data_IF_740759805170
#
_entry.id   IF_740759805170
#
_cell.length_a   1.000
_cell.length_b   1.000
_cell.length_c   1.000
_cell.angle_alpha   90.00
_cell.angle_beta   90.00
_cell.angle_gamma   90.00
#
_symmetry.space_group_name_H-M   'P 1'
#
loop_
_entity.id
_entity.type
_entity.pdbx_description
1 polymer ?
#
# COMPACT_ATOMS: atom_id res chain seq x y z
N UNK A 1 94.93 -21.83 -14.49
CA UNK A 1 94.01 -20.30 -14.48
C UNK A 1 92.66 -21.04 -14.45
N UNK A 2 91.62 -21.12 -14.17
CA UNK A 2 90.07 -21.58 -13.65
C UNK A 2 89.29 -20.71 -13.73
N UNK A 3 88.54 -20.85 -14.77
CA UNK A 3 87.24 -20.40 -15.37
C UNK A 3 86.37 -20.77 -14.87
N UNK A 4 85.57 -19.73 -13.73
CA UNK A 4 84.64 -20.29 -13.10
C UNK A 4 83.30 -19.95 -13.75
N UNK A 5 82.66 -20.87 -14.26
CA UNK A 5 81.03 -20.86 -15.27
C UNK A 5 79.84 -20.35 -14.10
N UNK A 6 79.93 -18.42 -13.70
CA UNK A 6 78.38 -18.69 -12.93
C UNK A 6 77.21 -19.30 -14.23
N UNK A 7 76.37 -20.10 -13.52
CA UNK A 7 75.55 -20.53 -14.40
C UNK A 7 74.80 -19.72 -13.51
N UNK A 8 74.39 -18.87 -13.99
CA UNK A 8 73.04 -18.29 -13.74
C UNK A 8 71.26 -18.94 -14.28
N UNK A 9 71.40 -19.66 -13.32
CA UNK A 9 69.45 -20.42 -12.95
C UNK A 9 69.02 -19.31 -13.06
N UNK A 10 68.13 -18.72 -14.36
CA UNK A 10 67.02 -18.05 -14.51
C UNK A 10 65.63 -18.94 -13.85
N UNK A 11 65.47 -18.45 -12.74
CA UNK A 11 64.09 -18.81 -12.17
C UNK A 11 62.84 -18.10 -13.06
N UNK A 12 62.42 -18.91 -13.77
CA UNK A 12 61.20 -18.53 -14.25
C UNK A 12 60.00 -18.19 -13.30
N UNK A 13 59.62 -16.93 -12.75
CA UNK A 13 58.63 -17.09 -11.90
C UNK A 13 57.22 -16.95 -12.90
N UNK A 14 56.87 -18.05 -12.54
CA UNK A 14 55.57 -18.43 -13.28
C UNK A 14 54.47 -17.72 -12.31
N UNK A 15 54.21 -16.36 -13.04
CA UNK A 15 53.06 -15.84 -12.08
C UNK A 15 51.86 -16.48 -12.36
N UNK A 16 51.12 -17.66 -11.41
CA UNK A 16 49.99 -17.98 -11.35
C UNK A 16 49.12 -16.84 -11.49
N UNK A 17 48.77 -16.13 -12.24
CA UNK A 17 47.49 -15.17 -12.50
C UNK A 17 46.39 -16.20 -11.91
N UNK A 18 45.74 -15.91 -10.28
CA UNK A 18 44.76 -16.09 -9.59
C UNK A 18 43.66 -15.43 -10.74
N UNK A 19 43.13 -15.71 -11.68
CA UNK A 19 41.91 -15.39 -11.82
C UNK A 19 40.72 -15.40 -10.94
N UNK A 20 40.67 -14.11 -9.88
CA UNK A 20 39.45 -14.02 -9.19
C UNK A 20 38.53 -14.18 -9.86
N UNK A 21 37.86 -15.11 -10.11
CA UNK A 21 36.50 -15.04 -10.67
C UNK A 21 35.41 -14.47 -9.56
N UNK A 22 35.33 -12.94 -9.60
CA UNK A 22 34.43 -12.25 -9.29
C UNK A 22 33.22 -12.70 -9.44
N UNK A 23 32.98 -13.81 -8.45
CA UNK A 23 31.71 -14.25 -8.63
C UNK A 23 30.78 -13.04 -7.72
N UNK A 24 30.52 -12.44 -8.86
CA UNK A 24 29.15 -11.22 -9.21
C UNK A 24 28.41 -12.24 -8.25
N UNK A 25 27.82 -11.98 -7.03
CA UNK A 25 26.73 -12.77 -7.00
C UNK A 25 25.91 -11.76 -7.25
N UNK A 26 25.16 -11.98 -8.17
CA UNK A 26 23.80 -10.94 -8.75
C UNK A 26 23.34 -11.02 -7.51
N UNK A 27 22.83 -9.87 -6.67
CA UNK A 27 22.08 -9.73 -6.38
C UNK A 27 20.73 -9.27 -6.78
N UNK A 28 19.89 -10.78 -6.88
CA UNK A 28 18.81 -10.05 -7.58
C UNK A 28 17.98 -9.97 -6.52
N UNK A 29 18.06 -8.64 -6.78
CA UNK A 29 16.91 -8.23 -6.38
C UNK A 29 15.64 -8.32 -6.92
N UNK A 30 15.20 -8.55 -6.66
CA UNK A 30 13.64 -8.88 -6.67
C UNK A 30 13.76 -7.68 -6.43
N UNK A 31 13.74 -6.92 -7.00
CA UNK A 31 12.59 -6.06 -6.50
C UNK A 31 10.72 -6.01 -6.72
N UNK A 32 11.21 -7.36 -6.38
CA UNK A 32 9.73 -6.77 -6.05
C UNK A 32 9.63 -5.65 -5.13
N UNK A 33 10.29 -4.86 -5.05
CA UNK A 33 8.91 -3.68 -4.36
C UNK A 33 7.79 -4.14 -5.08
N UNK A 34 7.42 -4.98 -4.19
CA UNK A 34 5.87 -5.23 -4.21
C UNK A 34 5.54 -4.00 -4.78
N UNK A 35 5.13 -3.99 -5.68
CA UNK A 35 4.21 -2.59 -6.53
C UNK A 35 3.14 -2.61 -5.22
N UNK A 36 3.60 -1.41 -4.31
CA UNK A 36 3.29 -1.43 -3.01
C UNK A 36 1.78 -0.86 -3.94
N UNK A 37 0.56 -1.99 -4.03
CA UNK A 37 -0.62 -1.74 -4.51
C UNK A 37 -1.50 -0.63 -4.05
N UNK A 38 -0.98 0.51 -4.93
CA UNK A 38 -1.57 1.91 -4.67
C UNK A 38 -3.03 1.79 -4.00
N UNK A 39 -3.47 1.11 -3.20
CA UNK A 39 -5.18 0.92 -3.28
C UNK A 39 -5.72 2.48 -3.37
N UNK A 40 -6.54 2.40 -4.15
CA UNK A 40 -7.24 3.72 -5.03
C UNK A 40 -8.12 3.96 -3.73
N UNK A 41 -8.29 5.42 -3.50
CA UNK A 41 -8.91 5.67 -2.42
C UNK A 41 -10.41 6.17 -3.29
N UNK A 42 -11.34 6.32 -2.63
CA UNK A 42 -12.35 6.75 -3.55
C UNK A 42 -13.37 7.67 -2.21
N UNK A 43 -13.94 8.97 -2.59
CA UNK A 43 -14.27 9.76 -1.98
C UNK A 43 -15.67 9.37 -1.74
N UNK A 44 -16.50 9.90 -0.43
CA UNK A 44 -17.95 10.18 -0.35
C UNK A 44 -17.95 11.11 0.03
N UNK A 45 -18.78 12.03 -0.15
CA UNK A 45 -18.83 13.21 0.42
C UNK A 45 -20.18 13.45 1.10
N UNK A 46 -20.30 13.49 2.37
CA UNK A 46 -21.76 13.98 3.03
C UNK A 46 -21.89 15.59 2.70
N UNK A 47 -22.99 15.58 2.16
CA UNK A 47 -23.46 17.01 1.29
C UNK A 47 -24.96 16.90 1.40
N UNK A 48 -25.51 18.39 1.93
CA UNK A 48 -27.40 18.50 2.06
C UNK A 48 -28.04 16.87 2.76
N UNK A 49 -27.45 16.58 3.49
CA UNK A 49 -27.62 15.18 4.60
C UNK A 49 -27.82 14.17 3.62
N UNK A 50 -27.21 13.53 2.65
CA UNK A 50 -26.73 12.72 1.63
C UNK A 50 -25.62 12.36 1.96
N UNK A 51 -25.09 10.88 1.74
CA UNK A 51 -23.66 10.53 1.32
C UNK A 51 -24.05 10.66 -0.33
N UNK A 52 -22.52 11.16 -0.98
CA UNK A 52 -22.82 10.92 -2.33
C UNK A 52 -21.75 10.61 -2.63
N UNK A 53 -21.11 9.83 -3.83
CA UNK A 53 -22.55 8.79 -4.26
C UNK A 53 -22.68 8.05 -2.68
N UNK A 54 -24.44 7.75 -2.36
CA UNK A 54 -24.95 7.12 -1.66
C UNK A 54 -24.80 5.13 -1.92
N UNK A 55 -24.10 5.08 -2.93
CA UNK A 55 -23.64 3.45 -3.46
C UNK A 55 -22.32 3.49 -4.53
N UNK A 56 -21.63 2.89 -3.63
CA UNK A 56 -20.38 2.75 -4.57
C UNK A 56 -19.76 1.30 -4.74
N UNK A 57 -19.27 0.75 -5.80
CA UNK A 57 -18.77 -0.68 -5.55
C UNK A 57 -17.20 -0.39 -6.00
N UNK A 58 -16.60 -1.10 -5.14
CA UNK A 58 -14.99 -1.29 -4.99
C UNK A 58 -14.21 -2.37 -4.66
N UNK A 59 -13.43 -2.40 -5.03
CA UNK A 59 -12.32 -3.92 -5.03
C UNK A 59 -11.68 -3.48 -3.83
N UNK A 60 -11.23 -5.17 -3.40
CA UNK A 60 -11.39 -5.43 -1.84
C UNK A 60 -9.87 -4.59 -1.59
N UNK A 61 -9.27 -4.01 -0.47
CA UNK A 61 -7.92 -3.00 -0.71
C UNK A 61 -8.46 -2.12 -0.86
N UNK A 62 -9.55 -1.53 -1.36
CA UNK A 62 -9.95 -0.04 -1.87
C UNK A 62 -9.87 0.74 -0.32
N UNK A 63 -9.45 2.01 -0.45
CA UNK A 63 -10.20 3.04 0.84
C UNK A 63 -11.39 4.02 0.41
N UNK A 64 -12.08 3.76 1.55
CA UNK A 64 -13.07 4.81 1.44
C UNK A 64 -12.98 6.23 2.28
N UNK A 65 -12.86 7.24 1.51
CA UNK A 65 -12.93 8.45 3.00
C UNK A 65 -14.48 9.48 2.56
N UNK A 66 -14.73 9.10 3.59
CA UNK A 66 -15.57 10.38 3.93
C UNK A 66 -15.75 11.55 4.19
N UNK A 67 -16.18 12.94 3.40
CA UNK A 67 -15.55 14.09 3.97
C UNK A 67 -17.11 14.62 4.16
N UNK A 68 -16.73 15.31 5.75
CA UNK A 68 -18.67 16.05 5.57
C UNK A 68 -18.55 17.81 4.91
N UNK A 69 -18.96 17.54 3.92
CA UNK A 69 -19.53 18.94 3.22
C UNK A 69 -20.54 19.86 4.04
N UNK A 70 -21.18 19.26 5.07
CA UNK A 70 -22.26 20.14 5.52
C UNK A 70 -21.74 21.07 6.35
N UNK A 71 -22.91 22.09 7.22
CA UNK A 71 -22.24 22.87 8.65
C UNK A 71 -23.18 21.64 9.59
N UNK A 72 -23.69 20.79 9.34
CA UNK A 72 -24.02 20.01 10.89
C UNK A 72 -22.93 18.79 10.79
N UNK A 73 -22.87 18.03 12.27
CA UNK A 73 -22.44 17.18 12.33
C UNK A 73 -22.97 15.47 12.06
N UNK A 74 -22.46 14.86 11.38
CA UNK A 74 -22.49 13.09 10.39
C UNK A 74 -21.76 12.31 11.09
N UNK A 75 -21.92 10.81 11.10
CA UNK A 75 -21.15 10.19 11.31
C UNK A 75 -21.45 9.29 10.04
N UNK A 76 -20.25 8.11 9.83
CA UNK A 76 -20.54 7.29 8.74
C UNK A 76 -20.22 5.65 9.40
N UNK A 77 -21.05 5.24 10.09
CA UNK A 77 -21.33 3.45 10.56
C UNK A 77 -21.81 2.95 10.43
N UNK A 78 -20.98 1.48 10.35
CA UNK A 78 -21.72 0.58 9.58
C UNK A 78 -22.74 -0.32 10.35
N UNK A 79 -23.60 -0.48 9.67
CA UNK A 79 -25.20 -0.88 9.92
C UNK A 79 -24.76 -2.12 11.22
N UNK A 80 -23.87 -2.61 10.72
CA UNK A 80 -23.67 -4.06 11.93
C UNK A 80 -22.39 -3.42 13.32
N UNK A 81 -22.68 -2.06 13.44
CA UNK A 81 -21.93 -1.54 14.38
C UNK A 81 -20.42 -1.44 14.65
N UNK A 82 -19.93 -2.79 13.85
CA UNK A 82 -18.24 -3.00 13.89
C UNK A 82 -17.44 -2.81 13.15
N UNK A 83 -17.91 -3.10 11.84
CA UNK A 83 -16.85 -2.84 10.83
C UNK A 83 -16.34 -1.71 10.54
N UNK A 84 -17.07 -0.64 10.22
CA UNK A 84 -16.49 0.74 10.43
C UNK A 84 -17.52 1.69 11.43
N UNK A 85 -16.51 2.67 12.01
CA UNK A 85 -17.58 4.37 13.07
C UNK A 85 -16.22 5.02 12.94
N UNK A 86 -17.42 6.25 11.73
CA UNK A 86 -16.51 7.26 11.62
C UNK A 86 -16.27 8.38 13.14
N UNK A 87 -17.22 7.67 13.90
CA UNK A 87 -17.75 8.99 15.32
C UNK A 87 -18.15 10.25 14.25
N UNK A 88 -18.21 11.31 15.31
CA UNK A 88 -18.26 12.31 14.96
C UNK A 88 -17.37 13.56 14.02
N UNK A 89 -18.18 13.48 12.76
CA UNK A 89 -17.09 14.34 11.61
C UNK A 89 -18.23 15.43 11.96
N UNK A 90 -17.80 16.70 12.26
CA UNK A 90 -17.89 17.74 11.89
C UNK A 90 -17.35 18.63 11.11
N UNK A 91 -18.04 19.88 10.83
CA UNK A 91 -17.91 20.41 9.12
C UNK A 91 -16.22 20.45 8.78
N UNK A 92 -16.23 19.84 7.57
CA UNK A 92 -14.90 20.06 7.23
C UNK A 92 -13.77 18.61 7.51
N UNK A 93 -14.66 17.73 8.35
CA UNK A 93 -13.64 16.79 8.87
C UNK A 93 -13.99 15.47 7.64
N UNK A 94 -12.92 14.33 7.98
CA UNK A 94 -13.16 13.08 6.75
C UNK A 94 -12.39 11.69 7.83
N UNK A 95 -13.04 10.97 7.14
CA UNK A 95 -12.53 9.55 7.81
C UNK A 95 -12.16 8.63 6.70
N UNK A 96 -11.34 8.01 6.84
CA UNK A 96 -10.72 6.90 6.02
C UNK A 96 -10.95 5.59 6.27
N UNK A 97 -11.52 4.67 5.60
CA UNK A 97 -11.43 3.26 6.22
C UNK A 97 -11.17 1.69 5.09
N UNK A 98 -10.31 1.36 5.44
CA UNK A 98 -9.97 -0.04 4.11
C UNK A 98 -10.51 -0.87 4.22
N UNK A 99 -11.06 -1.10 3.23
CA UNK A 99 -12.45 -2.47 3.14
C UNK A 99 -11.57 -3.55 2.08
N UNK A 100 -11.74 -4.36 3.59
CA UNK A 100 -10.68 -5.45 3.87
C UNK A 100 -11.17 -7.24 2.85
N UNK A 101 -12.43 -7.06 3.38
CA UNK A 101 -13.15 -8.22 3.17
C UNK A 101 -14.49 -7.82 2.01
N UNK A 102 -14.78 -8.95 1.41
CA UNK A 102 -15.98 -8.54 0.09
C UNK A 102 -17.27 -8.29 0.75
N UNK A 103 -18.12 -8.47 -0.03
CA UNK A 103 -19.48 -8.25 0.39
C UNK A 103 -20.00 -6.55 0.21
N UNK A 104 -21.69 -6.91 0.97
CA UNK A 104 -21.97 -5.36 0.83
C UNK A 104 -21.90 -4.82 2.36
N UNK A 105 -21.45 -4.08 2.96
CA UNK A 105 -21.64 -2.82 3.38
C UNK A 105 -22.64 -2.02 3.91
N UNK A 106 -23.51 -1.87 3.94
CA UNK A 106 -24.59 -0.91 4.52
C UNK A 106 -24.47 0.05 5.17
N UNK A 107 -24.43 1.18 5.48
CA UNK A 107 -24.27 2.09 6.73
C UNK A 107 -24.97 3.36 6.89
N UNK A 108 -24.86 3.72 7.72
CA UNK A 108 -25.82 5.03 7.89
C UNK A 108 -25.31 6.25 8.95
N UNK A 109 -26.17 7.15 8.92
CA UNK A 109 -25.62 8.10 9.84
C UNK A 109 -26.31 8.10 11.39
N UNK A 110 -25.76 7.83 12.35
CA UNK A 110 -26.26 7.83 13.81
C UNK A 110 -27.09 8.64 13.92
N UNK A 111 -26.83 10.24 13.68
CA UNK A 111 -27.61 11.55 14.12
C UNK A 111 -28.51 11.54 13.36
N UNK A 112 -28.59 11.01 12.33
CA UNK A 112 -29.79 11.41 11.00
C UNK A 112 -29.75 9.91 9.99
N UNK A 113 -30.67 9.20 10.80
CA UNK A 113 -30.62 7.77 10.86
C UNK A 113 -31.31 7.54 9.26
N UNK A 114 -31.77 8.42 8.25
CA UNK A 114 -32.35 8.57 6.80
C UNK A 114 -31.41 8.52 6.34
N UNK A 115 -30.24 9.10 6.39
CA UNK A 115 -28.99 9.18 5.78
C UNK A 115 -28.42 7.52 5.76
N UNK A 116 -28.36 7.24 4.23
CA UNK A 116 -28.06 5.52 4.47
C UNK A 116 -27.25 5.55 3.16
N UNK A 117 -26.59 4.75 3.23
CA UNK A 117 -25.42 4.29 1.80
C UNK A 117 -24.61 2.56 2.31
N UNK A 118 -24.28 2.62 0.74
CA UNK A 118 -23.85 1.36 0.83
C UNK A 118 -22.50 1.33 -0.04
N UNK A 119 -21.44 0.52 0.48
CA UNK A 119 -20.29 -0.06 -0.14
C UNK A 119 -20.13 -1.22 -0.36
N UNK A 120 -20.52 -1.90 -1.69
CA UNK A 120 -20.11 -3.24 -2.25
C UNK A 120 -18.52 -3.34 -2.35
N UNK A 121 -17.94 -4.20 -1.86
CA UNK A 121 -16.51 -4.63 -2.38
C UNK A 121 -16.18 -6.01 -3.06
N UNK A 122 -15.78 -5.87 -4.11
CA UNK A 122 -15.47 -7.17 -4.88
C UNK A 122 -14.22 -7.59 -4.67
N UNK A 123 -14.38 -9.22 -4.65
CA UNK A 123 -12.97 -9.87 -4.61
C UNK A 123 -12.19 -9.36 -5.16
#
# INVERSE_FOLDING_TARGET
MKRIILLMTLAAVVVVGTLFAVSVAEAHKHPTAAMAQKHPTRTVLIQNFSFKPAQITINRGTKVRWINKDSTTHTATANNGRSFDSGRLRPGQSYTHTFKSAGKKPYHCEIHPDMKGTITVKR
#
